data_IF_823894125760
#
_entry.id   IF_823894125760
#
_cell.length_a   1.000
_cell.length_b   1.000
_cell.length_c   1.000
_cell.angle_alpha   90.00
_cell.angle_beta   90.00
_cell.angle_gamma   90.00
#
_symmetry.space_group_name_H-M   'P 1'
#
loop_
_entity.id
_entity.type
_entity.pdbx_description
1 polymer ?
2 polymer ?
3 non-polymer ?
#
loop_
_entity_poly.entity_id
_entity_poly.type
_entity_poly.pdbx_seq_one_letter_code
_entity_poly.pdbx_strand_id
2 'polyribonucleotide' 'CCAUAAGGAGCUACCUAUGG' ?
#
# COMPACT_ATOMS: atom_id res chain seq x y z
N UNK A 1 -10.56 -5.69 7.98
CA UNK A 1 -10.94 -4.80 6.85
C UNK A 1 -10.21 -5.13 5.51
N UNK A 2 -9.72 -4.12 4.80
CA UNK A 2 -9.08 -4.29 3.48
C UNK A 2 -7.59 -4.50 3.43
N UNK A 3 -6.85 -3.50 3.91
CA UNK A 3 -5.39 -3.54 3.91
C UNK A 3 -4.90 -4.73 4.70
N UNK A 4 -4.15 -5.59 4.04
CA UNK A 4 -3.66 -6.81 4.65
C UNK A 4 -2.28 -7.12 4.12
N UNK A 5 -1.77 -8.31 4.44
CA UNK A 5 -0.46 -8.67 3.94
C UNK A 5 -0.42 -8.84 2.45
N UNK A 6 0.80 -8.86 1.94
CA UNK A 6 1.02 -9.02 0.52
C UNK A 6 2.38 -9.63 0.35
N UNK A 7 2.45 -10.77 -0.34
CA UNK A 7 3.74 -11.41 -0.55
C UNK A 7 4.18 -11.47 -2.01
N UNK A 8 5.34 -10.89 -2.30
CA UNK A 8 5.84 -10.89 -3.67
C UNK A 8 7.04 -11.79 -3.83
N UNK A 9 7.05 -12.57 -4.90
CA UNK A 9 8.16 -13.46 -5.17
C UNK A 9 9.10 -12.71 -6.10
N UNK A 10 10.39 -12.92 -5.95
CA UNK A 10 11.33 -12.28 -6.84
C UNK A 10 11.79 -13.33 -7.83
N UNK A 11 12.72 -12.97 -8.70
CA UNK A 11 13.18 -13.89 -9.71
C UNK A 11 14.52 -14.53 -9.40
N UNK A 12 14.76 -14.83 -8.12
CA UNK A 12 16.02 -15.44 -7.72
C UNK A 12 16.05 -16.88 -8.19
N UNK A 13 17.18 -17.55 -7.98
CA UNK A 13 17.36 -18.96 -8.36
C UNK A 13 16.13 -19.73 -7.88
N UNK A 14 15.85 -19.64 -6.58
CA UNK A 14 14.70 -20.27 -5.96
C UNK A 14 13.89 -19.11 -5.41
N UNK A 15 12.98 -18.56 -6.22
CA UNK A 15 12.13 -17.44 -5.86
C UNK A 15 11.88 -17.25 -4.37
N UNK A 16 12.33 -16.11 -3.83
CA UNK A 16 12.13 -15.81 -2.42
C UNK A 16 10.80 -15.13 -2.24
N UNK A 17 10.36 -15.08 -1.00
CA UNK A 17 9.09 -14.43 -0.72
C UNK A 17 9.31 -13.25 0.17
N UNK A 18 8.91 -12.10 -0.33
CA UNK A 18 9.03 -10.88 0.44
C UNK A 18 7.64 -10.63 0.95
N UNK A 19 7.53 -10.63 2.28
CA UNK A 19 6.23 -10.45 2.89
C UNK A 19 6.00 -9.06 3.38
N UNK A 20 5.20 -8.30 2.65
CA UNK A 20 4.90 -6.95 3.08
C UNK A 20 3.75 -6.97 4.06
N UNK A 21 3.96 -6.38 5.23
CA UNK A 21 2.91 -6.31 6.22
C UNK A 21 2.41 -4.87 6.22
N UNK A 22 1.12 -4.64 6.55
CA UNK A 22 0.54 -3.30 6.57
C UNK A 22 1.29 -2.33 7.44
N UNK A 23 1.31 -1.07 7.01
CA UNK A 23 1.99 -0.04 7.77
C UNK A 23 1.01 1.05 8.11
N UNK A 24 0.35 1.59 7.09
CA UNK A 24 -0.60 2.65 7.34
C UNK A 24 -1.37 3.03 6.07
N UNK A 25 -2.33 3.93 6.24
CA UNK A 25 -3.10 4.45 5.12
C UNK A 25 -3.21 5.93 5.41
N UNK A 26 -2.76 6.76 4.48
CA UNK A 26 -2.87 8.18 4.67
C UNK A 26 -3.40 8.70 3.36
N UNK A 27 -4.51 9.42 3.39
CA UNK A 27 -5.10 9.97 2.17
C UNK A 27 -5.64 8.87 1.27
N UNK A 28 -6.13 7.81 1.88
CA UNK A 28 -6.67 6.71 1.10
C UNK A 28 -5.60 6.13 0.19
N UNK A 29 -4.38 6.14 0.72
CA UNK A 29 -3.23 5.60 0.03
C UNK A 29 -2.67 4.59 0.99
N UNK A 30 -2.98 3.32 0.75
CA UNK A 30 -2.53 2.26 1.63
C UNK A 30 -1.08 1.93 1.41
N UNK A 31 -0.36 1.71 2.49
CA UNK A 31 1.04 1.36 2.40
C UNK A 31 1.22 0.05 3.12
N UNK A 32 2.10 -0.78 2.61
CA UNK A 32 2.37 -2.06 3.22
C UNK A 32 3.85 -2.24 2.96
N UNK A 33 4.64 -2.29 4.02
CA UNK A 33 6.07 -2.43 3.86
C UNK A 33 6.51 -3.79 4.28
N UNK A 34 7.69 -4.14 3.84
CA UNK A 34 8.25 -5.41 4.18
C UNK A 34 9.60 -5.08 4.71
N UNK A 35 9.80 -5.37 5.98
CA UNK A 35 11.07 -5.07 6.59
C UNK A 35 11.33 -5.90 7.83
N UNK A 36 12.53 -5.68 8.36
CA UNK A 36 13.02 -6.30 9.55
C UNK A 36 12.49 -5.39 10.65
N UNK A 37 12.75 -5.70 11.91
CA UNK A 37 12.26 -4.83 12.97
C UNK A 37 12.61 -3.34 12.87
N UNK A 38 13.54 -2.96 12.02
CA UNK A 38 13.93 -1.55 11.91
C UNK A 38 13.31 -0.80 10.77
N UNK A 39 12.77 0.39 11.05
CA UNK A 39 12.15 1.24 10.04
C UNK A 39 13.12 1.96 9.14
N UNK A 40 14.04 1.22 8.54
CA UNK A 40 15.00 1.84 7.63
C UNK A 40 15.33 0.95 6.44
N UNK A 41 15.26 1.55 5.25
CA UNK A 41 15.55 0.80 4.03
C UNK A 41 14.51 -0.30 3.80
N UNK A 42 13.31 -0.08 4.32
CA UNK A 42 12.26 -1.06 4.15
C UNK A 42 11.68 -0.87 2.76
N UNK A 43 11.38 -1.97 2.08
CA UNK A 43 10.81 -1.90 0.77
C UNK A 43 9.33 -1.66 0.97
N UNK A 44 8.83 -0.57 0.43
CA UNK A 44 7.44 -0.21 0.57
C UNK A 44 6.68 -0.46 -0.69
N UNK A 45 5.39 -0.75 -0.54
CA UNK A 45 4.54 -0.94 -1.69
C UNK A 45 3.25 -0.24 -1.32
N UNK A 46 2.77 0.62 -2.19
CA UNK A 46 1.56 1.35 -1.87
C UNK A 46 0.52 1.16 -2.95
N UNK A 47 -0.73 1.42 -2.59
CA UNK A 47 -1.79 1.24 -3.53
C UNK A 47 -2.90 2.21 -3.19
N UNK A 48 -3.46 2.83 -4.21
CA UNK A 48 -4.52 3.81 -4.03
C UNK A 48 -5.53 3.62 -5.12
N UNK A 49 -6.68 4.29 -4.96
CA UNK A 49 -7.74 4.22 -5.97
C UNK A 49 -8.65 5.41 -5.84
N UNK A 50 -8.65 6.27 -6.85
CA UNK A 50 -9.52 7.43 -6.82
C UNK A 50 -10.45 7.36 -8.00
N UNK A 51 -11.58 8.04 -7.89
CA UNK A 51 -12.56 8.07 -8.95
C UNK A 51 -12.61 9.52 -9.36
N UNK A 52 -12.00 9.85 -10.50
CA UNK A 52 -12.01 11.23 -10.98
C UNK A 52 -13.41 11.69 -11.27
N UNK A 53 -13.54 13.00 -11.40
CA UNK A 53 -14.80 13.66 -11.70
C UNK A 53 -15.36 13.19 -13.04
N UNK A 54 -14.48 13.14 -14.04
CA UNK A 54 -14.82 12.72 -15.40
C UNK A 54 -15.66 11.45 -15.33
N UNK A 55 -15.45 10.68 -14.27
CA UNK A 55 -16.17 9.43 -14.08
C UNK A 55 -15.29 8.29 -14.50
N UNK A 56 -14.01 8.41 -14.18
CA UNK A 56 -13.07 7.38 -14.53
C UNK A 56 -12.49 6.84 -13.26
N UNK A 57 -12.31 5.53 -13.17
CA UNK A 57 -11.70 5.00 -11.98
C UNK A 57 -10.26 4.77 -12.36
N UNK A 58 -9.34 5.27 -11.52
CA UNK A 58 -7.93 5.06 -11.77
C UNK A 58 -7.17 4.83 -10.48
N UNK A 59 -6.46 3.71 -10.39
CA UNK A 59 -5.71 3.36 -9.20
C UNK A 59 -4.23 3.42 -9.47
N UNK A 60 -3.43 3.49 -8.41
CA UNK A 60 -1.98 3.58 -8.55
C UNK A 60 -1.17 2.70 -7.63
N UNK A 61 -0.31 1.89 -8.23
CA UNK A 61 0.55 1.02 -7.46
C UNK A 61 1.94 1.62 -7.52
N UNK A 62 2.62 1.64 -6.38
CA UNK A 62 3.95 2.19 -6.34
C UNK A 62 4.80 1.26 -5.49
N UNK A 63 5.92 0.82 -6.03
CA UNK A 63 6.80 -0.08 -5.29
C UNK A 63 8.18 0.51 -5.17
N UNK A 64 8.72 0.52 -3.96
CA UNK A 64 10.04 1.06 -3.73
C UNK A 64 10.90 0.00 -3.11
N UNK A 65 12.02 -0.31 -3.72
CA UNK A 65 12.85 -1.33 -3.15
C UNK A 65 14.28 -0.88 -3.05
N UNK A 66 14.67 -0.43 -1.86
CA UNK A 66 16.00 0.06 -1.54
C UNK A 66 16.94 -1.11 -1.29
N UNK A 67 18.21 -0.92 -1.65
CA UNK A 67 19.22 -1.94 -1.43
C UNK A 67 19.94 -1.49 -0.19
N UNK A 68 20.02 -2.38 0.80
CA UNK A 68 20.70 -2.03 2.04
C UNK A 68 21.86 -2.95 2.32
N UNK A 69 22.95 -2.37 2.78
CA UNK A 69 24.16 -3.11 3.12
C UNK A 69 24.62 -2.52 4.43
N UNK A 70 25.38 -3.29 5.20
CA UNK A 70 25.86 -2.79 6.47
C UNK A 70 27.22 -2.13 6.31
N UNK A 71 27.31 -0.93 6.86
CA UNK A 71 28.53 -0.15 6.80
C UNK A 71 29.13 -0.16 8.19
N UNK A 72 30.44 -0.03 8.29
CA UNK A 72 31.09 -0.04 9.59
C UNK A 72 31.83 1.25 9.88
N UNK A 73 31.39 1.94 10.92
CA UNK A 73 32.02 3.20 11.31
C UNK A 73 32.47 3.14 12.77
N UNK A 74 33.77 2.89 12.98
CA UNK A 74 34.30 2.80 14.32
C UNK A 74 33.64 1.62 15.00
N UNK A 75 33.52 0.51 14.29
CA UNK A 75 32.90 -0.67 14.89
C UNK A 75 31.40 -0.56 15.05
N UNK A 76 30.86 0.62 14.75
CA UNK A 76 29.42 0.88 14.84
C UNK A 76 28.76 0.39 13.53
N UNK A 77 28.52 -0.92 13.45
CA UNK A 77 27.91 -1.52 12.27
C UNK A 77 26.44 -1.14 12.20
N UNK A 78 26.05 -0.56 11.07
CA UNK A 78 24.67 -0.13 10.86
C UNK A 78 24.21 -0.41 9.44
N UNK A 79 22.96 -0.87 9.28
CA UNK A 79 22.56 -1.10 7.89
C UNK A 79 22.16 0.28 7.34
N UNK A 80 22.50 0.52 6.07
CA UNK A 80 22.21 1.79 5.41
C UNK A 80 21.78 1.54 3.96
N UNK A 81 21.08 2.52 3.39
CA UNK A 81 20.61 2.40 2.03
C UNK A 81 21.62 2.95 1.05
N UNK A 82 22.10 2.07 0.17
CA UNK A 82 23.08 2.47 -0.81
C UNK A 82 22.43 2.99 -2.07
N UNK A 83 21.28 2.43 -2.45
CA UNK A 83 20.57 2.88 -3.64
C UNK A 83 19.16 2.34 -3.66
N UNK A 84 18.28 3.00 -4.43
CA UNK A 84 16.90 2.57 -4.51
C UNK A 84 16.30 2.43 -5.91
N UNK A 85 15.41 1.47 -6.07
CA UNK A 85 14.75 1.23 -7.35
C UNK A 85 13.28 1.51 -7.16
N UNK A 86 12.70 2.26 -8.08
CA UNK A 86 11.30 2.60 -7.98
C UNK A 86 10.54 2.18 -9.20
N UNK A 87 9.25 1.93 -9.03
CA UNK A 87 8.42 1.59 -10.15
C UNK A 87 7.00 1.99 -9.83
N UNK A 88 6.36 2.64 -10.78
CA UNK A 88 4.99 3.06 -10.57
C UNK A 88 4.08 2.47 -11.62
N UNK A 89 2.86 2.13 -11.22
CA UNK A 89 1.94 1.58 -12.18
C UNK A 89 0.66 2.40 -12.03
N UNK A 90 0.03 2.72 -13.17
CA UNK A 90 -1.18 3.54 -13.18
C UNK A 90 -2.26 2.99 -14.06
N UNK A 91 -3.35 2.54 -13.48
CA UNK A 91 -4.42 2.02 -14.28
C UNK A 91 -5.48 3.04 -14.34
N UNK A 92 -6.02 3.25 -15.52
CA UNK A 92 -7.08 4.21 -15.73
C UNK A 92 -8.19 3.46 -16.48
N UNK A 93 -9.24 3.08 -15.76
CA UNK A 93 -10.33 2.36 -16.40
C UNK A 93 -11.55 3.21 -16.60
N UNK A 94 -12.39 2.78 -17.54
CA UNK A 94 -13.61 3.48 -17.82
C UNK A 94 -14.69 2.98 -16.88
N UNK A 95 -15.46 3.88 -16.30
CA UNK A 95 -16.50 3.47 -15.37
C UNK A 95 -17.59 2.55 -15.94
N UNK A 96 -17.41 2.14 -17.20
CA UNK A 96 -18.38 1.27 -17.85
C UNK A 96 -17.71 -0.03 -18.28
N UNK A 97 -16.47 -0.21 -17.82
CA UNK A 97 -15.73 -1.40 -18.15
C UNK A 97 -16.28 -2.51 -17.29
N UNK A 98 -16.07 -3.74 -17.72
CA UNK A 98 -16.56 -4.90 -16.99
C UNK A 98 -15.41 -5.59 -16.31
N UNK A 99 -15.72 -6.40 -15.30
CA UNK A 99 -14.67 -7.06 -14.57
C UNK A 99 -13.75 -7.84 -15.48
N UNK A 100 -14.34 -8.55 -16.44
CA UNK A 100 -13.50 -9.32 -17.36
C UNK A 100 -12.51 -8.45 -18.08
N UNK A 101 -13.01 -7.42 -18.75
CA UNK A 101 -12.13 -6.52 -19.48
C UNK A 101 -10.93 -6.16 -18.65
N UNK A 102 -11.22 -5.51 -17.52
CA UNK A 102 -10.17 -5.09 -16.62
C UNK A 102 -9.22 -6.23 -16.30
N UNK A 103 -9.76 -7.37 -15.90
CA UNK A 103 -8.92 -8.50 -15.59
C UNK A 103 -7.98 -8.84 -16.75
N UNK A 104 -8.54 -9.09 -17.92
CA UNK A 104 -7.71 -9.42 -19.07
C UNK A 104 -6.67 -8.36 -19.27
N UNK A 105 -7.12 -7.10 -19.17
CA UNK A 105 -6.22 -5.97 -19.33
C UNK A 105 -5.03 -6.14 -18.40
N UNK A 106 -5.29 -6.24 -17.09
CA UNK A 106 -4.20 -6.41 -16.16
C UNK A 106 -3.37 -7.60 -16.57
N UNK A 107 -4.04 -8.73 -16.74
CA UNK A 107 -3.32 -9.93 -17.15
C UNK A 107 -2.30 -9.71 -18.24
N UNK A 108 -2.66 -8.92 -19.24
CA UNK A 108 -1.77 -8.66 -20.35
C UNK A 108 -0.53 -7.90 -19.94
N UNK A 109 -0.73 -6.73 -19.40
CA UNK A 109 0.43 -5.96 -19.00
C UNK A 109 1.23 -6.80 -18.01
N UNK A 110 0.52 -7.58 -17.22
CA UNK A 110 1.16 -8.46 -16.26
C UNK A 110 2.11 -9.35 -17.06
N UNK A 111 1.59 -9.88 -18.15
CA UNK A 111 2.37 -10.74 -19.00
C UNK A 111 3.54 -10.00 -19.64
N UNK A 112 3.29 -8.78 -20.08
CA UNK A 112 4.33 -7.98 -20.72
C UNK A 112 5.61 -7.92 -19.88
N UNK A 113 5.48 -7.80 -18.57
CA UNK A 113 6.64 -7.77 -17.68
C UNK A 113 7.02 -9.21 -17.62
N UNK A 114 8.19 -9.61 -18.07
CA UNK A 114 8.41 -11.03 -17.98
C UNK A 114 9.71 -11.50 -18.54
N UNK A 115 10.35 -12.39 -17.80
CA UNK A 115 11.62 -12.94 -18.21
C UNK A 115 11.76 -13.08 -19.72
N UNK A 116 10.85 -13.84 -20.32
CA UNK A 116 10.91 -14.12 -21.75
C UNK A 116 10.48 -13.07 -22.75
N UNK A 117 9.62 -12.13 -22.35
CA UNK A 117 9.15 -11.12 -23.29
C UNK A 117 10.32 -10.25 -23.71
N UNK A 118 11.10 -10.78 -24.64
CA UNK A 118 12.29 -10.13 -25.15
C UNK A 118 12.15 -8.64 -25.23
N UNK A 119 11.37 -8.19 -26.20
CA UNK A 119 11.18 -6.76 -26.39
C UNK A 119 11.23 -5.94 -25.10
N UNK A 120 10.30 -6.21 -24.21
CA UNK A 120 10.20 -5.49 -22.95
C UNK A 120 11.33 -5.73 -21.96
N UNK A 121 11.60 -6.99 -21.66
CA UNK A 121 12.65 -7.33 -20.72
C UNK A 121 13.97 -6.64 -21.01
N UNK A 122 14.48 -6.82 -22.22
CA UNK A 122 15.75 -6.22 -22.56
C UNK A 122 15.82 -4.74 -22.24
N UNK A 123 14.68 -4.09 -22.13
CA UNK A 123 14.70 -2.68 -21.82
C UNK A 123 14.49 -2.40 -20.35
N UNK A 124 13.46 -2.95 -19.74
CA UNK A 124 13.24 -2.67 -18.32
C UNK A 124 14.17 -3.43 -17.41
N UNK A 125 15.05 -4.25 -17.98
CA UNK A 125 16.00 -4.96 -17.15
C UNK A 125 17.41 -4.72 -17.65
N UNK A 126 17.63 -4.86 -18.95
CA UNK A 126 18.97 -4.62 -19.47
C UNK A 126 19.23 -3.18 -19.83
N UNK A 127 18.19 -2.36 -19.72
CA UNK A 127 18.32 -0.95 -20.00
C UNK A 127 18.88 -0.72 -21.38
N UNK A 128 18.29 -1.38 -22.36
CA UNK A 128 18.76 -1.19 -23.70
C UNK A 128 17.65 -0.58 -24.49
N UNK A 129 18.00 0.41 -25.31
CA UNK A 129 16.99 1.10 -26.10
C UNK A 129 16.26 0.18 -27.05
N UNK A 130 15.34 0.75 -27.81
CA UNK A 130 14.60 0.00 -28.79
C UNK A 130 15.02 0.48 -30.17
N UNK A 131 15.18 -0.43 -31.14
CA UNK A 131 15.61 -0.03 -32.49
C UNK A 131 15.06 -0.87 -33.65
N UNK B 1 17.30 -4.93 -27.65
CA UNK B 1 15.81 -4.96 -27.75
C UNK B 1 15.35 -4.37 -29.08
N UNK B 2 15.41 -5.16 -30.15
CA UNK B 2 14.96 -4.63 -31.42
C UNK B 2 13.46 -4.75 -31.52
N UNK B 3 12.83 -3.75 -32.11
CA UNK B 3 11.39 -3.75 -32.26
C UNK B 3 10.96 -5.03 -32.98
N UNK B 4 10.12 -5.81 -32.32
CA UNK B 4 9.66 -7.07 -32.87
C UNK B 4 8.27 -7.34 -32.37
N UNK B 5 7.78 -8.56 -32.56
CA UNK B 5 6.45 -8.87 -32.08
C UNK B 5 6.50 -9.06 -30.58
N UNK B 6 5.34 -8.90 -29.97
CA UNK B 6 5.23 -9.06 -28.55
C UNK B 6 3.89 -9.71 -28.34
N UNK B 7 3.88 -10.87 -27.70
CA UNK B 7 2.61 -11.55 -27.48
C UNK B 7 2.20 -11.66 -26.02
N UNK B 8 1.13 -10.95 -25.69
CA UNK B 8 0.60 -10.95 -24.34
C UNK B 8 -0.60 -11.86 -24.27
N UNK B 9 -0.76 -12.54 -23.15
CA UNK B 9 -1.87 -13.44 -22.96
C UNK B 9 -2.82 -12.72 -22.01
N UNK B 10 -4.11 -12.96 -22.17
CA UNK B 10 -5.06 -12.33 -21.26
C UNK B 10 -5.39 -13.38 -20.22
N UNK B 11 -6.30 -13.05 -19.31
CA UNK B 11 -6.66 -13.98 -18.26
C UNK B 11 -7.95 -14.69 -18.57
N UNK B 12 -8.26 -14.79 -19.85
CA UNK B 12 -9.47 -15.45 -20.30
C UNK B 12 -9.52 -16.89 -19.80
N UNK B 13 -10.71 -17.49 -19.84
CA UNK B 13 -10.93 -18.87 -19.41
C UNK B 13 -9.74 -19.75 -19.81
N UNK B 14 -9.44 -19.71 -21.11
CA UNK B 14 -8.33 -20.44 -21.68
C UNK B 14 -7.52 -19.34 -22.41
N UNK B 15 -6.52 -18.78 -21.72
CA UNK B 15 -5.63 -17.73 -22.19
C UNK B 15 -5.57 -17.50 -23.70
N UNK B 16 -5.83 -16.27 -24.13
CA UNK B 16 -5.78 -15.90 -25.54
C UNK B 16 -4.51 -15.10 -25.81
N UNK B 17 -3.94 -15.29 -27.00
CA UNK B 17 -2.72 -14.60 -27.36
C UNK B 17 -2.89 -13.37 -28.21
N UNK B 18 -2.74 -12.21 -27.59
CA UNK B 18 -2.84 -10.97 -28.32
C UNK B 18 -1.44 -10.74 -28.85
N UNK B 19 -1.33 -10.59 -30.16
CA UNK B 19 -0.03 -10.41 -30.77
C UNK B 19 0.19 -9.03 -31.32
N UNK B 20 0.93 -8.23 -30.58
CA UNK B 20 1.23 -6.88 -31.04
C UNK B 20 2.39 -7.01 -32.00
N UNK B 21 2.33 -6.28 -33.11
CA UNK B 21 3.39 -6.30 -34.11
C UNK B 21 3.87 -4.88 -34.38
N UNK B 22 5.18 -4.70 -34.48
CA UNK B 22 5.80 -3.39 -34.73
C UNK B 22 5.04 -2.42 -35.65
N UNK B 23 4.95 -1.17 -35.19
CA UNK B 23 4.30 -0.11 -35.93
C UNK B 23 5.32 0.95 -36.26
N UNK B 24 6.22 1.21 -35.32
CA UNK B 24 7.31 2.17 -35.51
C UNK B 24 7.93 2.67 -34.23
N UNK B 25 8.97 3.46 -34.41
CA UNK B 25 9.68 4.06 -33.30
C UNK B 25 9.64 5.54 -33.60
N UNK B 26 9.11 6.32 -32.69
CA UNK B 26 9.01 7.74 -32.90
C UNK B 26 9.61 8.43 -31.70
N UNK B 27 10.78 9.03 -31.89
CA UNK B 27 11.45 9.74 -30.81
C UNK B 27 11.84 8.86 -29.66
N UNK B 28 12.45 7.73 -29.99
CA UNK B 28 12.92 6.79 -29.00
C UNK B 28 11.81 6.16 -28.17
N UNK B 29 10.67 5.96 -28.80
CA UNK B 29 9.53 5.37 -28.14
C UNK B 29 8.95 4.33 -29.09
N UNK B 30 9.17 3.06 -28.80
CA UNK B 30 8.67 2.01 -29.66
C UNK B 30 7.20 1.72 -29.49
N UNK B 31 6.50 1.47 -30.59
CA UNK B 31 5.08 1.16 -30.52
C UNK B 31 4.82 -0.16 -31.22
N UNK B 32 3.97 -0.98 -30.62
CA UNK B 32 3.64 -2.26 -31.20
C UNK B 32 2.14 -2.32 -31.16
N UNK B 33 1.53 -2.81 -32.23
CA UNK B 33 0.10 -2.83 -32.27
C UNK B 33 -0.61 -4.13 -32.51
N UNK B 34 -1.71 -4.35 -31.79
CA UNK B 34 -2.53 -5.53 -31.99
C UNK B 34 -3.64 -4.87 -32.80
N UNK B 35 -3.67 -5.11 -34.10
CA UNK B 35 -4.68 -4.45 -34.94
C UNK B 35 -5.54 -5.28 -35.88
N UNK B 36 -6.57 -4.64 -36.42
CA UNK B 36 -7.52 -5.25 -37.35
C UNK B 36 -7.28 -4.63 -38.71
N UNK B 37 -6.85 -3.38 -38.71
CA UNK B 37 -6.59 -2.65 -39.93
C UNK B 37 -7.24 -1.29 -39.76
N UNK B 38 -7.97 -1.15 -38.67
CA UNK B 38 -8.64 0.10 -38.38
C UNK B 38 -8.00 0.74 -37.15
N UNK B 39 -7.25 1.82 -37.36
CA UNK B 39 -6.55 2.60 -36.35
C UNK B 39 -7.17 2.80 -34.99
N UNK B 40 -8.49 2.95 -34.88
CA UNK B 40 -9.00 3.16 -33.54
C UNK B 40 -9.16 1.90 -32.71
N UNK B 41 -9.42 0.77 -33.36
CA UNK B 41 -9.58 -0.48 -32.64
C UNK B 41 -8.25 -0.96 -32.11
N UNK B 42 -7.18 -0.45 -32.73
CA UNK B 42 -5.82 -0.80 -32.38
C UNK B 42 -5.52 -0.67 -30.90
N UNK B 43 -5.03 -1.76 -30.30
CA UNK B 43 -4.60 -1.71 -28.91
C UNK B 43 -3.12 -1.50 -29.16
N UNK B 44 -2.53 -0.51 -28.52
CA UNK B 44 -1.13 -0.24 -28.72
C UNK B 44 -0.31 -0.38 -27.45
N UNK B 45 0.92 -0.83 -27.60
CA UNK B 45 1.80 -1.00 -26.46
C UNK B 45 3.08 -0.28 -26.80
N UNK B 46 3.46 0.70 -25.99
CA UNK B 46 4.66 1.45 -26.27
C UNK B 46 5.69 1.23 -25.17
N UNK B 47 6.94 1.51 -25.49
CA UNK B 47 8.04 1.28 -24.56
C UNK B 47 9.22 2.21 -24.83
N UNK B 48 9.82 2.74 -23.79
CA UNK B 48 10.95 3.67 -23.95
C UNK B 48 11.97 3.54 -22.84
N UNK B 49 13.14 4.11 -23.08
CA UNK B 49 14.22 4.07 -22.11
C UNK B 49 15.02 5.32 -22.25
N UNK B 50 15.15 6.09 -21.18
CA UNK B 50 15.93 7.32 -21.23
C UNK B 50 16.82 7.38 -20.01
N UNK B 51 17.95 8.08 -20.13
CA UNK B 51 18.83 8.24 -18.99
C UNK B 51 18.62 9.68 -18.63
N UNK B 52 18.20 9.96 -17.41
CA UNK B 52 17.97 11.36 -17.03
C UNK B 52 19.33 12.02 -16.91
N UNK B 53 19.30 13.32 -16.64
CA UNK B 53 20.52 14.10 -16.49
C UNK B 53 21.28 13.71 -15.23
N UNK B 54 20.55 13.66 -14.13
CA UNK B 54 21.10 13.31 -12.83
C UNK B 54 21.61 11.90 -12.80
N UNK B 55 21.52 11.24 -13.95
CA UNK B 55 22.03 9.89 -14.04
C UNK B 55 21.16 8.77 -13.53
N UNK B 56 19.84 8.90 -13.65
CA UNK B 56 18.99 7.80 -13.20
C UNK B 56 18.61 7.20 -14.53
N UNK B 57 18.17 5.94 -14.53
CA UNK B 57 17.75 5.32 -15.78
C UNK B 57 16.29 5.03 -15.68
N UNK B 58 15.51 5.74 -16.47
CA UNK B 58 14.07 5.58 -16.46
C UNK B 58 13.60 4.86 -17.72
N UNK B 59 12.49 4.17 -17.63
CA UNK B 59 11.94 3.50 -18.81
C UNK B 59 10.44 3.44 -18.61
N UNK B 60 9.69 3.56 -19.69
CA UNK B 60 8.26 3.57 -19.55
C UNK B 60 7.44 2.69 -20.47
N UNK B 61 6.51 1.96 -19.88
CA UNK B 61 5.61 1.10 -20.64
C UNK B 61 4.23 1.71 -20.59
N UNK B 62 3.51 1.60 -21.70
CA UNK B 62 2.17 2.14 -21.74
C UNK B 62 1.36 1.18 -22.59
N UNK B 63 0.21 0.76 -22.08
CA UNK B 63 -0.63 -0.15 -22.83
C UNK B 63 -2.02 0.42 -22.93
N UNK B 64 -2.56 0.49 -24.13
CA UNK B 64 -3.89 1.04 -24.29
C UNK B 64 -4.76 0.11 -25.06
N UNK B 65 -5.84 -0.32 -24.45
CA UNK B 65 -6.71 -1.24 -25.14
C UNK B 65 -8.10 -0.69 -25.17
N UNK B 66 -8.55 -0.32 -26.36
CA UNK B 66 -9.89 0.24 -26.55
C UNK B 66 -10.91 -0.87 -26.81
N UNK B 67 -12.15 -0.59 -26.43
CA UNK B 67 -13.26 -1.52 -26.65
C UNK B 67 -14.07 -0.83 -27.73
N UNK B 68 -14.27 -1.49 -28.86
CA UNK B 68 -15.02 -0.84 -29.93
C UNK B 68 -16.13 -1.64 -30.58
N UNK B 69 -17.33 -1.08 -30.60
CA UNK B 69 -18.42 -1.81 -31.23
C UNK B 69 -18.66 -1.32 -32.65
N UNK B 70 -18.76 -2.27 -33.57
CA UNK B 70 -18.96 -1.97 -34.98
C UNK B 70 -20.40 -2.20 -35.39
N UNK B 71 -21.09 -1.11 -35.69
CA UNK B 71 -22.46 -1.15 -36.12
C UNK B 71 -22.42 -1.44 -37.61
N UNK B 72 -23.26 -2.34 -38.11
CA UNK B 72 -23.26 -2.59 -39.56
C UNK B 72 -24.60 -2.36 -40.21
N UNK B 73 -24.58 -1.65 -41.33
CA UNK B 73 -25.80 -1.31 -42.06
C UNK B 73 -25.69 -1.54 -43.55
N UNK B 74 -26.50 -2.44 -44.08
CA UNK B 74 -26.48 -2.75 -45.50
C UNK B 74 -25.08 -2.93 -46.06
N UNK B 75 -24.18 -3.44 -45.23
CA UNK B 75 -22.83 -3.68 -45.68
C UNK B 75 -21.76 -2.73 -45.21
N UNK B 76 -22.15 -1.52 -44.81
CA UNK B 76 -21.17 -0.54 -44.37
C UNK B 76 -20.99 -0.51 -42.84
N UNK B 77 -19.79 -0.82 -42.39
CA UNK B 77 -19.49 -0.86 -40.96
C UNK B 77 -19.06 0.46 -40.38
N UNK B 78 -19.52 0.74 -39.17
CA UNK B 78 -19.24 2.00 -38.50
C UNK B 78 -18.70 1.81 -37.10
N UNK B 79 -17.39 1.57 -36.98
CA UNK B 79 -16.76 1.36 -35.68
C UNK B 79 -16.81 2.61 -34.81
N UNK B 80 -16.86 2.40 -33.50
CA UNK B 80 -16.90 3.50 -32.52
C UNK B 80 -16.36 3.05 -31.18
N UNK B 81 -15.33 3.71 -30.70
CA UNK B 81 -14.76 3.36 -29.42
C UNK B 81 -15.76 3.70 -28.33
N UNK B 82 -16.24 2.71 -27.60
CA UNK B 82 -17.20 3.01 -26.56
C UNK B 82 -16.55 3.19 -25.20
N UNK B 83 -15.28 2.85 -25.08
CA UNK B 83 -14.55 3.01 -23.83
C UNK B 83 -13.15 2.50 -23.98
N UNK B 84 -12.23 3.02 -23.17
CA UNK B 84 -10.85 2.57 -23.25
C UNK B 84 -10.20 2.30 -21.91
N UNK B 85 -9.12 1.56 -21.90
CA UNK B 85 -8.44 1.28 -20.65
C UNK B 85 -6.97 1.52 -20.87
N UNK B 86 -6.35 2.27 -19.95
CA UNK B 86 -4.96 2.59 -20.11
C UNK B 86 -4.17 2.21 -18.88
N UNK B 87 -2.89 1.94 -19.06
CA UNK B 87 -2.04 1.61 -17.93
C UNK B 87 -0.61 2.03 -18.23
N UNK B 88 0.07 2.56 -17.22
CA UNK B 88 1.43 3.02 -17.39
C UNK B 88 2.37 2.55 -16.31
N UNK B 89 3.52 2.03 -16.71
CA UNK B 89 4.49 1.53 -15.77
C UNK B 89 5.76 2.35 -15.98
N UNK B 90 6.41 2.77 -14.90
CA UNK B 90 7.66 3.56 -14.98
C UNK B 90 8.73 3.08 -14.03
N UNK B 91 9.84 2.61 -14.58
CA UNK B 91 10.89 2.18 -13.70
C UNK B 91 11.94 3.24 -13.58
N UNK B 92 12.37 3.46 -12.35
CA UNK B 92 13.37 4.45 -12.08
C UNK B 92 14.52 3.69 -11.43
N UNK B 93 15.62 3.54 -12.17
CA UNK B 93 16.75 2.80 -11.64
C UNK B 93 17.97 3.64 -11.33
N UNK B 94 18.88 3.07 -10.54
CA UNK B 94 20.09 3.79 -10.17
C UNK B 94 21.25 3.30 -10.99
N UNK B 95 22.06 4.23 -11.49
CA UNK B 95 23.21 3.90 -12.32
C UNK B 95 24.16 2.85 -11.71
N UNK B 96 23.97 2.52 -10.43
CA UNK B 96 24.83 1.56 -9.78
C UNK B 96 24.13 0.24 -9.53
N UNK B 97 22.90 0.13 -10.02
CA UNK B 97 22.12 -1.08 -9.83
C UNK B 97 22.64 -2.22 -10.66
N UNK B 98 22.56 -3.43 -10.13
CA UNK B 98 23.04 -4.58 -10.86
C UNK B 98 21.86 -5.21 -11.60
N UNK B 99 22.16 -6.04 -12.59
CA UNK B 99 21.11 -6.68 -13.34
C UNK B 99 20.25 -7.52 -12.42
N UNK B 100 20.90 -8.37 -11.63
CA UNK B 100 20.14 -9.21 -10.73
C UNK B 100 19.13 -8.36 -9.97
N UNK B 101 19.60 -7.31 -9.30
CA UNK B 101 18.73 -6.43 -8.54
C UNK B 101 17.52 -6.06 -9.38
N UNK B 102 17.78 -5.25 -10.41
CA UNK B 102 16.74 -4.81 -11.31
C UNK B 102 15.76 -5.91 -11.64
N UNK B 103 16.30 -7.02 -12.14
CA UNK B 103 15.47 -8.14 -12.50
C UNK B 103 14.49 -8.51 -11.39
N UNK B 104 15.02 -8.84 -10.22
CA UNK B 104 14.17 -9.20 -9.11
C UNK B 104 13.12 -8.16 -8.86
N UNK B 105 13.52 -6.92 -8.99
CA UNK B 105 12.61 -5.81 -8.80
C UNK B 105 11.40 -6.05 -9.68
N UNK B 106 11.63 -6.12 -10.99
CA UNK B 106 10.55 -6.35 -11.94
C UNK B 106 9.76 -7.57 -11.53
N UNK B 107 10.50 -8.62 -11.26
CA UNK B 107 9.87 -9.86 -10.85
C UNK B 107 8.83 -9.57 -9.79
N UNK B 108 9.24 -8.91 -8.72
CA UNK B 108 8.30 -8.59 -7.66
C UNK B 108 7.07 -7.85 -8.12
N UNK B 109 7.26 -6.67 -8.69
CA UNK B 109 6.10 -5.93 -9.09
C UNK B 109 5.24 -6.72 -10.06
N UNK B 110 5.91 -7.44 -10.93
CA UNK B 110 5.20 -8.26 -11.90
C UNK B 110 4.29 -9.20 -11.11
N UNK B 111 4.88 -9.91 -10.17
CA UNK B 111 4.16 -10.85 -9.33
C UNK B 111 2.99 -10.19 -8.60
N UNK B 112 3.19 -8.95 -8.15
CA UNK B 112 2.14 -8.23 -7.45
C UNK B 112 0.87 -8.07 -8.28
N UNK B 113 0.99 -8.27 -9.58
CA UNK B 113 -0.17 -8.14 -10.42
C UNK B 113 -1.00 -9.41 -10.49
N UNK B 114 -0.41 -10.55 -10.15
CA UNK B 114 -1.14 -11.81 -10.22
C UNK B 114 -2.55 -11.71 -9.65
N UNK B 115 -3.42 -12.58 -10.17
CA UNK B 115 -4.82 -12.61 -9.79
C UNK B 115 -5.10 -12.97 -8.34
N UNK B 116 -4.20 -13.73 -7.73
CA UNK B 116 -4.38 -14.17 -6.35
C UNK B 116 -3.81 -13.20 -5.32
N UNK B 117 -3.17 -12.13 -5.77
CA UNK B 117 -2.61 -11.16 -4.83
C UNK B 117 -3.79 -10.28 -4.41
N UNK B 118 -4.60 -10.82 -3.52
CA UNK B 118 -5.80 -10.17 -3.01
C UNK B 118 -5.76 -8.67 -2.83
N UNK B 119 -4.89 -8.20 -1.95
CA UNK B 119 -4.80 -6.77 -1.71
C UNK B 119 -4.81 -5.93 -2.96
N UNK B 120 -4.00 -6.32 -3.94
CA UNK B 120 -3.90 -5.61 -5.19
C UNK B 120 -5.05 -5.86 -6.12
N UNK B 121 -5.30 -7.12 -6.39
CA UNK B 121 -6.36 -7.51 -7.30
C UNK B 121 -7.70 -6.80 -7.06
N UNK B 122 -8.13 -6.78 -5.81
CA UNK B 122 -9.39 -6.14 -5.50
C UNK B 122 -9.45 -4.69 -5.87
N UNK B 123 -8.29 -4.09 -6.04
CA UNK B 123 -8.27 -2.70 -6.41
C UNK B 123 -8.07 -2.57 -7.91
N UNK B 124 -6.92 -3.02 -8.43
CA UNK B 124 -6.69 -2.90 -9.86
C UNK B 124 -7.74 -3.62 -10.70
N UNK B 125 -8.42 -4.61 -10.15
CA UNK B 125 -9.41 -5.29 -10.97
C UNK B 125 -10.84 -5.08 -10.51
N UNK B 126 -11.06 -5.07 -9.21
CA UNK B 126 -12.42 -4.88 -8.72
C UNK B 126 -12.77 -3.47 -8.29
N UNK B 127 -11.82 -2.57 -8.42
CA UNK B 127 -12.05 -1.19 -8.09
C UNK B 127 -12.61 -0.98 -6.70
N UNK B 128 -11.99 -1.60 -5.72
CA UNK B 128 -12.42 -1.42 -4.34
C UNK B 128 -11.33 -0.58 -3.68
N UNK B 129 -11.72 0.24 -2.72
CA UNK B 129 -10.70 1.02 -2.05
C UNK B 129 -9.94 0.16 -1.06
N UNK B 130 -9.02 0.78 -0.35
CA UNK B 130 -8.26 0.06 0.67
C UNK B 130 -8.81 0.64 1.98
N UNK B 131 -8.81 -0.14 3.05
CA UNK B 131 -9.34 0.41 4.30
C UNK B 131 -9.00 -0.44 5.52
N UNK C 1 -2.49 -2.69 12.36
CA UNK C 1 -3.36 -1.93 13.30
C UNK C 1 -4.68 -1.48 12.65
N UNK C 2 -5.52 -2.46 12.32
CA UNK C 2 -6.81 -2.12 11.72
C UNK C 2 -7.64 -1.59 12.85
N UNK C 3 -8.33 -0.46 12.65
CA UNK C 3 -9.17 0.05 13.72
C UNK C 3 -10.13 -1.09 14.00
N UNK C 4 -10.10 -1.58 15.22
CA UNK C 4 -10.92 -2.72 15.60
C UNK C 4 -11.37 -2.57 17.03
N UNK C 5 -11.90 -3.65 17.58
CA UNK C 5 -12.33 -3.60 18.95
C UNK C 5 -11.14 -3.72 19.85
N UNK C 6 -11.26 -3.12 21.03
CA UNK C 6 -10.18 -3.20 22.00
C UNK C 6 -10.88 -3.50 23.30
N UNK C 7 -10.53 -4.62 23.93
CA UNK C 7 -11.15 -4.95 25.20
C UNK C 7 -10.21 -4.78 26.36
N UNK C 8 -10.61 -3.94 27.32
CA UNK C 8 -9.79 -3.67 28.48
C UNK C 8 -10.37 -4.19 29.78
N UNK C 9 -9.56 -4.93 30.53
CA UNK C 9 -9.97 -5.48 31.82
C UNK C 9 -9.57 -4.49 32.91
N UNK C 10 -10.28 -4.51 34.04
CA UNK C 10 -9.95 -3.62 35.14
C UNK C 10 -9.48 -4.41 36.35
N UNK C 11 -9.23 -3.71 37.45
CA UNK C 11 -8.72 -4.35 38.66
C UNK C 11 -9.82 -4.77 39.63
N UNK C 12 -11.06 -4.77 39.15
CA UNK C 12 -12.18 -5.16 40.01
C UNK C 12 -11.97 -6.53 40.61
N UNK C 13 -12.67 -6.80 41.72
CA UNK C 13 -12.58 -8.07 42.45
C UNK C 13 -12.41 -9.23 41.47
N UNK C 14 -13.34 -9.30 40.53
CA UNK C 14 -13.33 -10.30 39.48
C UNK C 14 -13.41 -9.53 38.16
N UNK C 15 -12.24 -9.12 37.62
CA UNK C 15 -12.01 -8.37 36.39
C UNK C 15 -13.13 -8.25 35.37
N UNK C 16 -13.53 -7.01 35.09
CA UNK C 16 -14.57 -6.73 34.11
C UNK C 16 -13.96 -6.40 32.75
N UNK C 17 -14.72 -6.65 31.69
CA UNK C 17 -14.23 -6.38 30.36
C UNK C 17 -14.93 -5.20 29.73
N UNK C 18 -14.22 -4.09 29.61
CA UNK C 18 -14.80 -2.93 28.99
C UNK C 18 -14.44 -3.00 27.53
N UNK C 19 -15.45 -3.12 26.69
CA UNK C 19 -15.23 -3.25 25.26
C UNK C 19 -15.39 -1.97 24.45
N UNK C 20 -14.26 -1.42 24.02
CA UNK C 20 -14.28 -0.21 23.20
C UNK C 20 -14.43 -0.55 21.73
N UNK C 21 -15.57 -0.20 21.16
CA UNK C 21 -15.80 -0.44 19.76
C UNK C 21 -15.35 0.79 19.01
N UNK C 22 -14.94 0.63 17.76
CA UNK C 22 -14.48 1.76 16.97
C UNK C 22 -15.54 2.85 16.82
N UNK C 23 -15.07 4.03 16.49
CA UNK C 23 -15.94 5.17 16.30
C UNK C 23 -15.54 5.76 14.99
N UNK C 24 -14.24 5.96 14.83
CA UNK C 24 -13.72 6.54 13.61
C UNK C 24 -12.25 6.90 13.69
N UNK C 25 -11.77 7.43 12.58
CA UNK C 25 -10.39 7.82 12.43
C UNK C 25 -10.33 9.22 11.88
N UNK C 26 -9.87 10.17 12.68
CA UNK C 26 -9.77 11.53 12.20
C UNK C 26 -8.32 11.97 12.23
N UNK C 27 -7.73 12.07 11.04
CA UNK C 27 -6.34 12.48 10.89
C UNK C 27 -5.37 11.47 11.44
N UNK C 28 -5.57 10.22 11.11
CA UNK C 28 -4.68 9.20 11.58
C UNK C 28 -4.60 9.18 13.10
N UNK C 29 -5.80 9.20 13.68
CA UNK C 29 -6.00 9.14 15.10
C UNK C 29 -7.24 8.31 15.27
N UNK C 30 -7.06 7.03 15.59
CA UNK C 30 -8.18 6.16 15.78
C UNK C 30 -8.82 6.44 17.12
N UNK C 31 -10.12 6.17 17.22
CA UNK C 31 -10.83 6.41 18.46
C UNK C 31 -11.79 5.27 18.68
N UNK C 32 -11.61 4.55 19.78
CA UNK C 32 -12.54 3.47 20.08
C UNK C 32 -13.25 3.90 21.34
N UNK C 33 -14.54 3.62 21.39
CA UNK C 33 -15.33 4.04 22.53
C UNK C 33 -16.09 2.90 23.14
N UNK C 34 -16.25 2.96 24.44
CA UNK C 34 -17.00 1.96 25.14
C UNK C 34 -18.18 2.71 25.68
N UNK C 35 -19.37 2.35 25.19
CA UNK C 35 -20.56 3.02 25.64
C UNK C 35 -21.36 2.15 26.57
N UNK C 36 -22.26 2.80 27.28
CA UNK C 36 -23.13 2.18 28.24
C UNK C 36 -24.45 1.82 27.57
N UNK C 37 -24.87 2.71 26.67
CA UNK C 37 -26.13 2.56 25.96
C UNK C 37 -26.52 4.00 25.77
N UNK C 38 -25.95 4.85 26.62
CA UNK C 38 -26.21 6.28 26.56
C UNK C 38 -24.87 6.96 26.30
N UNK C 39 -24.70 7.50 25.09
CA UNK C 39 -23.51 8.21 24.61
C UNK C 39 -22.82 9.04 25.65
N UNK C 40 -23.57 9.72 26.49
CA UNK C 40 -22.93 10.53 27.51
C UNK C 40 -22.15 9.61 28.44
N UNK C 41 -21.03 10.11 28.97
CA UNK C 41 -20.25 9.28 29.87
C UNK C 41 -19.50 8.14 29.21
N UNK C 42 -19.68 7.99 27.90
CA UNK C 42 -18.99 6.97 27.15
C UNK C 42 -17.49 7.24 27.38
N UNK C 43 -16.72 6.18 27.59
CA UNK C 43 -15.29 6.34 27.81
C UNK C 43 -14.62 6.21 26.46
N UNK C 44 -13.68 7.11 26.16
CA UNK C 44 -13.02 7.09 24.88
C UNK C 44 -11.54 6.76 24.97
N UNK C 45 -11.07 5.94 24.05
CA UNK C 45 -9.67 5.63 24.03
C UNK C 45 -9.15 5.92 22.64
N UNK C 46 -8.25 6.88 22.53
CA UNK C 46 -7.74 7.24 21.23
C UNK C 46 -6.31 6.78 21.08
N UNK C 47 -5.82 6.74 19.86
CA UNK C 47 -4.45 6.29 19.61
C UNK C 47 -3.96 6.80 18.27
N UNK C 48 -2.69 7.16 18.21
CA UNK C 48 -2.15 7.70 16.98
C UNK C 48 -0.67 7.51 16.92
N UNK C 49 -0.14 7.61 15.72
CA UNK C 49 1.28 7.47 15.53
C UNK C 49 1.71 8.36 14.38
N UNK C 50 2.68 9.21 14.66
CA UNK C 50 3.20 10.09 13.63
C UNK C 50 4.69 9.87 13.60
N UNK C 51 5.29 10.08 12.43
CA UNK C 51 6.71 9.91 12.23
C UNK C 51 7.29 11.31 12.05
N UNK C 52 8.04 11.81 13.03
CA UNK C 52 8.63 13.15 12.87
C UNK C 52 9.58 13.13 11.69
N UNK C 53 10.21 14.27 11.46
CA UNK C 53 11.14 14.41 10.34
C UNK C 53 12.55 14.06 10.76
N UNK C 54 12.81 14.06 12.07
CA UNK C 54 14.13 13.75 12.59
C UNK C 54 14.30 12.25 12.74
N UNK C 55 13.44 11.50 12.07
CA UNK C 55 13.54 10.05 12.15
C UNK C 55 13.19 9.56 13.54
N UNK C 56 12.06 10.02 14.05
CA UNK C 56 11.62 9.59 15.36
C UNK C 56 10.17 9.23 15.22
N UNK C 57 9.80 8.06 15.69
CA UNK C 57 8.41 7.67 15.61
C UNK C 57 7.79 7.97 16.95
N UNK C 58 6.76 8.82 16.97
CA UNK C 58 6.09 9.13 18.21
C UNK C 58 4.68 8.56 18.19
N UNK C 59 4.27 7.96 19.30
CA UNK C 59 2.94 7.40 19.36
C UNK C 59 2.23 7.92 20.59
N UNK C 60 0.93 8.17 20.48
CA UNK C 60 0.18 8.72 21.60
C UNK C 60 -1.15 8.05 21.92
N UNK C 61 -1.31 7.63 23.16
CA UNK C 61 -2.55 6.99 23.59
C UNK C 61 -3.19 7.87 24.61
N UNK C 62 -4.50 8.02 24.52
CA UNK C 62 -5.22 8.79 25.53
C UNK C 62 -6.41 7.95 25.89
N UNK C 63 -6.72 7.90 27.18
CA UNK C 63 -7.86 7.16 27.65
C UNK C 63 -8.64 8.11 28.51
N UNK C 64 -9.95 8.11 28.36
CA UNK C 64 -10.77 8.99 29.17
C UNK C 64 -11.95 8.24 29.72
N UNK C 65 -12.16 8.34 31.02
CA UNK C 65 -13.26 7.64 31.62
C UNK C 65 -14.00 8.49 32.59
N UNK C 66 -15.21 8.89 32.22
CA UNK C 66 -16.05 9.72 33.07
C UNK C 66 -16.89 8.87 34.02
N UNK C 67 -17.29 9.48 35.13
CA UNK C 67 -18.10 8.82 36.13
C UNK C 67 -19.43 9.53 36.03
N UNK C 68 -20.49 8.78 35.79
CA UNK C 68 -21.80 9.39 35.67
C UNK C 68 -22.72 9.03 36.81
N UNK C 69 -23.64 9.95 37.10
CA UNK C 69 -24.61 9.75 38.16
C UNK C 69 -25.87 10.50 37.77
N UNK C 70 -27.02 9.90 38.05
CA UNK C 70 -28.25 10.58 37.69
C UNK C 70 -28.66 11.59 38.75
N UNK C 71 -28.68 12.83 38.29
CA UNK C 71 -29.02 14.00 39.07
C UNK C 71 -30.51 14.22 38.84
N UNK C 72 -31.21 14.65 39.89
CA UNK C 72 -32.64 14.87 39.81
C UNK C 72 -33.04 16.31 40.09
N UNK C 73 -33.67 16.94 39.12
CA UNK C 73 -34.12 18.32 39.29
C UNK C 73 -35.61 18.42 39.03
N UNK C 74 -36.39 18.52 40.09
CA UNK C 74 -37.84 18.65 39.94
C UNK C 74 -38.37 17.44 39.21
N UNK C 75 -38.16 16.26 39.79
CA UNK C 75 -38.65 15.03 39.18
C UNK C 75 -38.02 14.68 37.84
N UNK C 76 -37.03 15.44 37.44
CA UNK C 76 -36.37 15.17 36.18
C UNK C 76 -35.06 14.44 36.40
N UNK C 77 -35.07 13.14 36.19
CA UNK C 77 -33.85 12.38 36.34
C UNK C 77 -33.02 12.55 35.08
N UNK C 78 -31.75 12.86 35.26
CA UNK C 78 -30.86 13.08 34.13
C UNK C 78 -29.48 12.53 34.41
N UNK C 79 -28.98 11.65 33.53
CA UNK C 79 -27.63 11.15 33.82
C UNK C 79 -26.63 12.25 33.46
N UNK C 80 -25.67 12.48 34.35
CA UNK C 80 -24.64 13.50 34.13
C UNK C 80 -23.26 13.10 34.64
N UNK C 81 -22.24 13.70 34.02
CA UNK C 81 -20.87 13.41 34.37
C UNK C 81 -20.41 14.29 35.52
N UNK C 82 -20.15 13.68 36.66
CA UNK C 82 -19.71 14.43 37.82
C UNK C 82 -18.21 14.69 37.83
N UNK C 83 -17.44 13.82 37.19
CA UNK C 83 -15.98 13.96 37.11
C UNK C 83 -15.37 13.00 36.11
N UNK C 84 -14.20 13.34 35.59
CA UNK C 84 -13.54 12.45 34.65
C UNK C 84 -12.10 12.20 35.01
N UNK C 85 -11.54 11.11 34.50
CA UNK C 85 -10.16 10.76 34.78
C UNK C 85 -9.50 10.64 33.42
N UNK C 86 -8.30 11.18 33.29
CA UNK C 86 -7.62 11.14 31.99
C UNK C 86 -6.23 10.61 32.13
N UNK C 87 -5.69 10.08 31.05
CA UNK C 87 -4.33 9.58 31.09
C UNK C 87 -3.78 9.65 29.70
N UNK C 88 -2.49 9.96 29.61
CA UNK C 88 -1.85 10.08 28.32
C UNK C 88 -0.51 9.40 28.31
N UNK C 89 -0.46 8.21 27.74
CA UNK C 89 0.79 7.51 27.63
C UNK C 89 1.36 8.04 26.33
N UNK C 90 2.68 8.16 26.25
CA UNK C 90 3.26 8.72 25.06
C UNK C 90 4.69 8.26 24.74
N UNK C 91 4.83 7.45 23.69
CA UNK C 91 6.14 6.92 23.29
C UNK C 91 6.86 7.73 22.25
N UNK C 92 8.18 7.65 22.28
CA UNK C 92 9.04 8.38 21.37
C UNK C 92 10.25 7.48 21.08
N UNK C 93 10.17 6.71 19.99
CA UNK C 93 11.25 5.81 19.61
C UNK C 93 12.15 6.37 18.52
N UNK C 94 13.35 5.80 18.38
CA UNK C 94 14.27 6.26 17.36
C UNK C 94 14.16 5.35 16.16
N UNK C 95 14.03 5.98 14.99
CA UNK C 95 13.89 5.27 13.73
C UNK C 95 14.92 4.17 13.50
N UNK C 96 15.93 4.08 14.36
CA UNK C 96 16.95 3.06 14.18
C UNK C 96 16.78 1.90 15.13
N UNK C 97 15.70 1.92 15.91
CA UNK C 97 15.45 0.89 16.91
C UNK C 97 15.01 -0.47 16.42
N UNK C 98 15.36 -1.50 17.21
CA UNK C 98 14.99 -2.87 16.90
C UNK C 98 13.54 -3.05 17.28
N UNK C 99 12.88 -4.00 16.63
CA UNK C 99 11.50 -4.27 16.97
C UNK C 99 11.53 -4.88 18.37
N UNK C 100 12.59 -5.61 18.69
CA UNK C 100 12.71 -6.21 19.99
C UNK C 100 12.86 -5.13 21.03
N UNK C 101 13.77 -4.20 20.79
CA UNK C 101 14.00 -3.12 21.75
C UNK C 101 12.69 -2.48 22.17
N UNK C 102 11.93 -2.02 21.19
CA UNK C 102 10.67 -1.36 21.45
C UNK C 102 9.78 -2.21 22.32
N UNK C 103 9.66 -3.49 21.99
CA UNK C 103 8.82 -4.36 22.76
C UNK C 103 9.22 -4.35 24.23
N UNK C 104 10.49 -4.66 24.50
CA UNK C 104 10.94 -4.68 25.88
C UNK C 104 10.62 -3.38 26.59
N UNK C 105 10.86 -2.26 25.91
CA UNK C 105 10.56 -0.96 26.46
C UNK C 105 9.13 -0.97 26.99
N UNK C 106 8.17 -1.10 26.07
CA UNK C 106 6.78 -1.13 26.48
C UNK C 106 6.62 -2.12 27.61
N UNK C 107 7.13 -3.33 27.40
CA UNK C 107 7.00 -4.35 28.41
C UNK C 107 7.26 -3.83 29.80
N UNK C 108 8.37 -3.13 29.96
CA UNK C 108 8.76 -2.59 31.25
C UNK C 108 7.78 -1.56 31.75
N UNK C 109 7.64 -0.46 31.00
CA UNK C 109 6.72 0.60 31.40
C UNK C 109 5.37 -0.01 31.78
N UNK C 110 4.92 -0.96 30.97
CA UNK C 110 3.68 -1.64 31.20
C UNK C 110 3.72 -2.35 32.56
N UNK C 111 4.85 -2.98 32.85
CA UNK C 111 5.02 -3.69 34.10
C UNK C 111 4.92 -2.72 35.27
N UNK C 112 5.57 -1.58 35.11
CA UNK C 112 5.58 -0.56 36.13
C UNK C 112 4.16 -0.19 36.60
N UNK C 113 3.19 -0.23 35.70
CA UNK C 113 1.84 0.11 36.10
C UNK C 113 1.24 -0.95 36.99
N UNK C 114 1.78 -2.17 36.89
CA UNK C 114 1.29 -3.29 37.68
C UNK C 114 0.87 -2.84 39.08
N UNK C 115 -0.14 -3.51 39.61
CA UNK C 115 -0.69 -3.20 40.92
C UNK C 115 0.26 -3.37 42.11
N UNK C 116 1.25 -4.25 41.96
CA UNK C 116 2.19 -4.52 43.04
C UNK C 116 3.42 -3.64 43.12
N UNK C 117 3.81 -3.00 42.00
CA UNK C 117 4.99 -2.14 42.02
C UNK C 117 4.67 -0.95 42.94
N UNK C 118 4.86 -1.19 44.23
CA UNK C 118 4.55 -0.22 45.26
C UNK C 118 4.99 1.19 44.98
N UNK C 119 6.20 1.35 44.45
CA UNK C 119 6.69 2.69 44.18
C UNK C 119 5.71 3.52 43.37
N UNK C 120 5.31 3.04 42.19
CA UNK C 120 4.39 3.79 41.35
C UNK C 120 2.93 3.70 41.79
N UNK C 121 2.49 2.51 42.14
CA UNK C 121 1.10 2.34 42.52
C UNK C 121 0.63 3.32 43.58
N UNK C 122 1.36 3.43 44.69
CA UNK C 122 0.95 4.36 45.73
C UNK C 122 0.81 5.79 45.24
N UNK C 123 1.48 6.10 44.13
CA UNK C 123 1.37 7.43 43.57
C UNK C 123 0.23 7.51 42.58
N UNK C 124 0.31 6.77 41.48
CA UNK C 124 -0.77 6.83 40.50
C UNK C 124 -2.13 6.35 41.00
N UNK C 125 -2.20 5.70 42.16
CA UNK C 125 -3.49 5.26 42.65
C UNK C 125 -3.82 5.72 44.04
N UNK C 126 -2.81 5.90 44.89
CA UNK C 126 -3.09 6.35 46.24
C UNK C 126 -2.66 7.80 46.43
N UNK C 127 -2.36 8.47 45.34
CA UNK C 127 -2.01 9.87 45.43
C UNK C 127 -0.95 10.26 46.45
N UNK C 128 0.06 9.43 46.64
CA UNK C 128 1.12 9.79 47.57
C UNK C 128 2.26 10.29 46.71
N UNK C 129 3.08 11.17 47.25
CA UNK C 129 4.20 11.65 46.47
C UNK C 129 5.33 10.71 46.74
N UNK C 130 6.54 11.09 46.35
CA UNK C 130 7.67 10.23 46.62
C UNK C 130 8.50 10.88 47.74
N UNK C 131 9.19 10.06 48.53
CA UNK C 131 9.95 10.59 49.67
C UNK C 131 10.96 9.66 50.39
X LIG F 1 -10.43 -0.10 8.68
#
# INVERSE_FOLDING_TARGET
>A
AQLQNLVLKDREATPNDHTFVPRDIRDNVGEVVESTGVPIGESRFTISLRKTSNGRYKSTLKLVVPVVQSQTVNGIVTPVVVRTSYVTVDFDYDARSTTKERNNFVGMIADALKADKMLVHDTIVNLQGVY
>B
AQLQNLVLKDREATPNDHTFVPRDIRDNVGEVVESTGVPIGESRFTISLRKTSNGRYKSTLKLVVPVVQSQTVNGIVTPVVVRTSYVTVDFDYDARSTTKERNNFVGMIADALKADKMLVHDTIVNLQGVY
>C
AQLQNLVLKDREATPNDHTFVPRDIRDNVGEVVESTGVPIGESRFTISLRKTSNGRYKSTLKLVVPVVQSQTVNGIVTPVVVRTSYVTVDFDYDARSTTKERNNFVGMIADALKADKMLVHDTIVNLQGVY
>F hetero
1 CA CA
#
